data_IF_824821034915
#
_entry.id   IF_824821034915
#
_cell.length_a   1.000
_cell.length_b   1.000
_cell.length_c   1.000
_cell.angle_alpha   90.00
_cell.angle_beta   90.00
_cell.angle_gamma   90.00
#
_symmetry.space_group_name_H-M   'P 1'
#
loop_
_entity.id
_entity.type
_entity.pdbx_description
1 polymer ?
#
# COMPACT_ATOMS: atom_id res chain seq x y z
N UNK A 1 14.92 -12.22 -3.46
CA UNK A 1 14.95 -10.64 -3.39
C UNK A 1 15.03 -10.07 -1.87
N UNK A 2 16.01 -9.61 -1.23
CA UNK A 2 15.50 -9.37 0.21
C UNK A 2 14.87 -8.77 0.36
N UNK A 3 13.58 -8.75 1.09
CA UNK A 3 12.10 -8.33 1.76
C UNK A 3 12.41 -6.86 2.01
N UNK A 4 13.67 -6.48 2.45
CA UNK A 4 14.21 -5.18 2.96
C UNK A 4 13.87 -3.95 2.08
N UNK A 5 14.57 -5.02 0.81
CA UNK A 5 15.07 -4.04 -0.76
C UNK A 5 14.02 -3.41 -1.14
N UNK A 6 12.80 -4.61 -0.88
CA UNK A 6 11.14 -3.83 -1.17
C UNK A 6 10.50 -3.22 -0.55
N UNK A 7 10.34 -3.10 0.23
CA UNK A 7 10.13 -2.62 1.86
C UNK A 7 11.24 -1.07 1.43
N UNK A 8 12.21 -0.71 0.97
CA UNK A 8 12.86 0.33 1.17
C UNK A 8 12.92 0.74 -0.16
N UNK A 9 12.49 -0.03 -1.16
CA UNK A 9 11.56 0.87 -2.79
C UNK A 9 10.28 1.78 -2.82
N UNK A 10 9.79 1.49 -1.78
CA UNK A 10 8.20 2.01 -1.67
C UNK A 10 8.39 3.40 -1.12
N UNK A 11 9.23 3.78 -0.09
CA UNK A 11 9.03 5.54 0.04
C UNK A 11 9.94 6.46 -1.51
N UNK A 12 10.88 5.33 -1.68
CA UNK A 12 11.33 5.93 -2.63
C UNK A 12 10.40 6.67 -4.35
N UNK A 13 9.61 5.29 -4.75
CA UNK A 13 8.09 5.45 -5.63
C UNK A 13 7.92 6.12 -5.30
N UNK A 14 7.20 6.22 -4.10
CA UNK A 14 6.22 6.62 -3.22
C UNK A 14 6.17 8.51 -3.42
N UNK A 15 7.66 8.69 -3.04
CA UNK A 15 7.89 10.04 -3.98
C UNK A 15 8.27 10.19 -5.03
N UNK A 16 8.58 9.44 -5.81
CA UNK A 16 8.72 9.98 -7.18
C UNK A 16 7.69 9.66 -8.05
N UNK A 17 5.97 9.34 -7.53
CA UNK A 17 4.93 9.57 -7.78
C UNK A 17 4.02 10.77 -7.13
N UNK A 18 4.75 11.27 -5.94
CA UNK A 18 4.26 12.13 -5.55
C UNK A 18 4.65 13.46 -6.52
N UNK A 19 5.80 13.81 -6.95
CA UNK A 19 7.07 14.84 -8.12
C UNK A 19 5.93 14.52 -8.99
N UNK A 20 5.51 13.36 -9.82
CA UNK A 20 5.18 13.17 -11.33
C UNK A 20 3.62 14.23 -10.87
N UNK A 21 2.61 13.95 -9.69
CA UNK A 21 1.95 14.71 -9.73
C UNK A 21 1.83 16.33 -9.60
N UNK A 22 2.95 16.91 -9.68
CA UNK A 22 3.47 18.11 -9.98
C UNK A 22 3.23 18.62 -11.60
N UNK A 23 3.18 17.76 -12.15
CA UNK A 23 3.30 17.50 -13.80
C UNK A 23 1.89 17.68 -13.89
N UNK A 24 1.51 18.93 -15.15
CA UNK A 24 0.97 19.43 -15.55
C UNK A 24 0.07 19.07 -16.82
N UNK A 25 1.02 17.41 -16.80
CA UNK A 25 0.46 16.40 -18.48
C UNK A 25 -0.06 15.32 -18.05
N UNK A 26 -1.32 15.28 -18.24
CA UNK A 26 -2.52 14.09 -17.87
C UNK A 26 -1.92 12.95 -17.90
N UNK A 27 -0.76 12.49 -18.86
CA UNK A 27 -0.05 11.25 -18.77
C UNK A 27 0.56 10.91 -17.82
N UNK A 28 1.15 11.81 -17.22
CA UNK A 28 1.49 11.88 -15.91
C UNK A 28 0.87 11.71 -14.55
N UNK A 29 0.06 12.23 -14.56
CA UNK A 29 -0.78 11.91 -13.72
C UNK A 29 -1.51 10.35 -13.80
N UNK A 30 -1.82 10.18 -14.75
CA UNK A 30 -2.20 8.91 -14.41
C UNK A 30 -1.03 7.59 -14.38
N UNK A 31 -0.22 8.16 -14.60
CA UNK A 31 0.63 7.06 -14.55
C UNK A 31 1.12 7.36 -13.37
N UNK A 32 1.32 8.74 -12.63
CA UNK A 32 1.57 8.31 -11.11
C UNK A 32 0.18 7.42 -9.99
N UNK A 33 -0.72 7.40 -10.97
CA UNK A 33 -1.88 6.64 -9.89
C UNK A 33 -1.45 5.41 -10.37
N UNK A 34 -0.93 4.70 -11.24
CA UNK A 34 -0.70 3.47 -11.13
C UNK A 34 0.94 3.16 -10.60
N UNK A 35 1.54 4.23 -10.77
CA UNK A 35 2.79 3.76 -9.80
C UNK A 35 2.43 3.46 -7.95
N UNK A 36 1.07 4.65 -7.91
CA UNK A 36 0.20 4.34 -6.52
C UNK A 36 0.20 2.74 -6.21
N UNK A 37 -0.71 2.53 -7.28
CA UNK A 37 -1.18 1.16 -6.51
C UNK A 37 -0.20 0.30 -6.64
N UNK A 38 0.70 0.25 -7.28
CA UNK A 38 2.04 -1.10 -7.22
C UNK A 38 2.79 -0.36 -5.98
N UNK A 39 2.99 0.14 -5.59
CA UNK A 39 3.31 0.85 -4.30
C UNK A 39 2.37 0.15 -3.25
N UNK A 40 1.32 0.24 -3.33
CA UNK A 40 0.13 0.14 -1.91
C UNK A 40 0.63 -1.76 -1.69
N UNK A 41 0.85 -2.51 -3.49
CA UNK A 41 1.21 -3.42 -3.55
C UNK A 41 2.25 -3.95 -2.95
N UNK A 42 3.23 -3.07 -2.86
CA UNK A 42 4.52 -3.98 -2.84
C UNK A 42 4.50 -3.33 -1.43
N UNK A 43 4.27 -2.58 -0.47
CA UNK A 43 4.16 -2.59 1.04
C UNK A 43 3.61 -3.31 1.64
N UNK A 44 1.99 -3.61 1.27
CA UNK A 44 1.11 -4.75 1.93
C UNK A 44 1.42 -6.29 2.24
N UNK A 45 2.05 -6.60 0.82
CA UNK A 45 2.63 -8.46 0.55
C UNK A 45 4.01 -8.37 1.52
N UNK A 46 5.09 -7.71 1.24
CA UNK A 46 6.19 -7.94 1.93
C UNK A 46 6.25 -7.74 3.35
N UNK A 47 5.27 -6.76 4.32
CA UNK A 47 4.72 -6.21 5.25
C UNK A 47 4.27 -7.70 5.84
N UNK A 48 3.22 -8.05 5.03
CA UNK A 48 2.04 -9.42 5.80
C UNK A 48 3.16 -10.75 6.01
N UNK A 49 4.12 -10.64 5.04
CA UNK A 49 5.04 -11.77 5.03
C UNK A 49 6.07 -12.05 5.88
N UNK A 50 6.66 -10.67 6.53
CA UNK A 50 7.39 -10.31 7.58
C UNK A 50 6.84 -10.40 8.61
N UNK A 51 5.78 -9.85 8.96
CA UNK A 51 4.72 -9.89 9.99
C UNK A 51 4.57 -11.45 10.50
N UNK A 52 3.64 -12.24 9.69
CA UNK A 52 3.59 -13.71 9.68
C UNK A 52 4.82 -14.07 10.49
N UNK A 53 5.93 -14.07 9.30
CA UNK A 53 7.66 -15.00 10.12
C UNK A 53 7.85 -14.22 11.58
N UNK A 54 7.78 -13.29 11.65
CA UNK A 54 8.47 -12.94 13.35
C UNK A 54 7.34 -13.36 13.91
N UNK A 55 6.19 -13.03 14.02
CA UNK A 55 5.45 -13.19 14.92
C UNK A 55 5.12 -14.75 15.19
N UNK A 56 5.64 -16.15 14.08
CA UNK A 56 5.86 -17.55 13.98
C UNK A 56 6.63 -17.75 14.69
N UNK A 57 7.99 -17.46 14.27
CA UNK A 57 9.56 -17.30 14.60
C UNK A 57 10.23 -16.80 15.96
N UNK A 58 9.98 -16.11 16.41
CA UNK A 58 10.26 -15.42 16.91
C UNK A 58 9.90 -15.14 18.22
N UNK A 59 8.60 -15.16 18.22
CA UNK A 59 7.59 -14.96 19.66
C UNK A 59 6.55 -16.07 19.63
N UNK A 60 6.66 -17.15 19.16
CA UNK A 60 5.54 -18.31 18.66
C UNK A 60 4.31 -17.94 19.50
N UNK A 61 3.52 -16.82 18.90
CA UNK A 61 2.32 -16.28 19.17
C UNK A 61 1.10 -17.24 18.24
N UNK A 62 0.09 -17.16 19.10
CA UNK A 62 -1.02 -17.62 18.44
C UNK A 62 -1.25 -17.30 17.21
N UNK A 63 -1.48 -18.40 16.24
CA UNK A 63 -1.69 -17.69 14.38
C UNK A 63 -2.81 -16.86 14.57
N UNK A 64 -4.37 -16.79 15.40
CA UNK A 64 -4.93 -16.67 15.49
C UNK A 64 -4.95 -14.71 15.78
N UNK A 65 -3.74 -14.30 16.27
CA UNK A 65 -3.75 -12.69 17.01
C UNK A 65 -3.35 -11.65 15.64
N UNK A 66 -2.61 -12.49 14.46
CA UNK A 66 -2.35 -12.32 13.14
C UNK A 66 -3.49 -11.32 12.58
N UNK A 67 -4.57 -11.83 12.28
CA UNK A 67 -5.36 -10.90 11.40
C UNK A 67 -6.22 -10.08 12.50
N UNK A 68 -6.12 -10.03 13.85
CA UNK A 68 -6.93 -9.26 15.01
C UNK A 68 -6.06 -7.75 14.79
N UNK A 69 -4.27 -8.49 14.68
CA UNK A 69 -3.45 -7.20 14.67
C UNK A 69 -3.73 -6.12 13.05
N UNK A 70 -3.80 -6.95 12.15
CA UNK A 70 -4.14 -6.94 10.66
C UNK A 70 -5.18 -5.91 10.43
N UNK A 71 -6.44 -6.56 11.30
CA UNK A 71 -7.77 -5.68 11.64
C UNK A 71 -7.81 -4.47 12.55
N UNK A 72 -7.24 -4.38 13.64
CA UNK A 72 -6.71 -3.37 13.82
C UNK A 72 -5.91 -1.83 12.99
N UNK A 73 -4.46 -2.75 12.18
CA UNK A 73 -4.26 -1.82 11.84
C UNK A 73 -4.75 -1.61 10.49
N UNK A 74 -5.78 -1.61 10.09
CA UNK A 74 -7.04 -1.10 9.00
C UNK A 74 -7.88 -0.67 9.72
N UNK A 75 -7.91 -0.51 10.59
CA UNK A 75 -9.11 0.30 11.31
C UNK A 75 -8.05 1.65 11.47
N UNK A 76 -7.24 1.59 12.47
CA UNK A 76 -6.38 2.62 12.41
C UNK A 76 -6.07 3.85 10.77
N UNK A 77 -5.83 2.63 10.13
CA UNK A 77 -5.49 3.27 8.60
C UNK A 77 -6.67 4.38 8.33
N UNK A 78 -7.60 3.70 8.46
CA UNK A 78 -8.89 4.45 8.12
C UNK A 78 -9.64 5.89 8.79
N UNK A 79 -9.12 5.50 10.45
CA UNK A 79 -8.92 6.60 11.19
C UNK A 79 -8.12 7.68 10.70
N UNK A 80 -6.87 7.61 10.38
CA UNK A 80 -5.67 8.30 9.89
C UNK A 80 -6.08 8.99 8.84
N UNK A 81 -7.10 8.10 7.40
CA UNK A 81 -7.65 8.73 6.18
C UNK A 81 -8.38 9.85 6.06
N UNK A 82 -9.04 9.82 7.01
CA UNK A 82 -10.47 10.78 7.76
C UNK A 82 -9.63 12.26 8.37
N UNK A 83 -8.54 11.96 9.04
CA UNK A 83 -7.52 12.75 9.95
C UNK A 83 -6.81 13.93 8.59
N UNK A 84 -6.73 12.86 8.08
CA UNK A 84 -5.01 13.63 6.93
C UNK A 84 -6.10 14.63 5.53
N UNK A 85 -7.41 14.36 5.95
CA UNK A 85 -8.20 15.15 4.30
C UNK A 85 -8.53 16.69 5.82
N UNK A 86 -8.93 16.46 6.90
CA UNK A 86 -9.23 17.64 7.69
C UNK A 86 -7.74 18.18 7.61
N UNK A 87 -6.59 17.76 7.78
CA UNK A 87 -5.13 18.37 7.81
C UNK A 87 -4.95 19.12 6.49
N UNK A 88 -5.17 18.26 5.52
CA UNK A 88 -5.05 19.35 4.03
C UNK A 88 -5.60 20.07 3.76
N UNK A 89 -7.34 20.25 4.46
CA UNK A 89 -7.95 21.37 4.02
C UNK A 89 -7.22 22.86 5.34
N UNK A 90 -6.92 22.29 6.73
CA UNK A 90 -6.60 23.29 7.25
C UNK A 90 -5.38 23.82 6.63
N UNK A 91 -4.61 23.10 6.16
CA UNK A 91 -2.91 23.49 5.76
C UNK A 91 -3.19 24.24 4.23
N UNK A 92 -4.30 23.66 3.56
CA UNK A 92 -4.65 24.93 2.13
C UNK A 92 -5.29 26.04 2.59
N UNK A 93 -6.15 26.29 4.00
CA UNK A 93 -6.43 27.67 3.98
C UNK A 93 -5.16 28.49 4.75
N UNK A 94 -4.26 28.18 5.58
CA UNK A 94 -3.17 28.80 6.03
C UNK A 94 -2.24 29.25 4.85
N UNK A 95 -2.15 28.60 3.93
CA UNK A 95 -1.11 29.01 3.06
C UNK A 95 -1.63 29.26 1.40
N UNK A 96 -2.95 28.92 1.47
CA UNK A 96 -3.27 29.71 0.49
C UNK A 96 -3.13 29.13 -1.19
N UNK A 97 -2.33 27.90 -1.08
CA UNK A 97 -2.21 26.79 -2.42
C UNK A 97 -2.48 25.70 -2.09
N UNK A 98 -3.03 25.47 -3.48
CA UNK A 98 -3.53 23.78 -3.78
C UNK A 98 -2.76 23.15 -4.20
N UNK A 99 -1.50 23.27 -3.88
CA UNK A 99 -0.50 22.11 -4.56
C UNK A 99 -0.08 21.84 -2.63
N UNK A 100 -0.71 22.57 -1.85
CA UNK A 100 0.67 22.32 -0.68
C UNK A 100 0.57 20.65 -0.10
N UNK A 101 -0.86 20.06 -0.10
CA UNK A 101 -1.19 18.59 0.86
C UNK A 101 -0.14 17.33 0.16
N UNK A 102 0.58 17.65 -1.08
CA UNK A 102 1.18 16.82 -2.41
C UNK A 102 2.78 16.99 -1.52
N UNK A 103 3.43 18.34 -1.14
CA UNK A 103 4.72 18.78 -0.68
C UNK A 103 4.74 18.54 0.72
N UNK A 104 3.65 18.70 1.14
CA UNK A 104 3.79 17.75 2.55
C UNK A 104 3.58 16.97 2.84
N UNK A 105 3.50 15.78 1.94
CA UNK A 105 3.73 14.35 1.88
C UNK A 105 4.85 13.76 1.73
N UNK A 106 5.84 14.46 0.57
CA UNK A 106 7.01 14.26 1.02
C UNK A 106 8.04 14.02 1.64
N UNK A 107 8.32 15.15 2.66
CA UNK A 107 9.12 14.72 3.80
C UNK A 107 8.58 13.59 4.90
N UNK A 108 7.01 13.48 4.63
CA UNK A 108 6.97 12.31 5.49
C UNK A 108 7.07 11.11 5.13
N UNK A 109 7.10 10.92 3.50
CA UNK A 109 7.46 9.53 3.18
C UNK A 109 9.04 9.26 3.30
N UNK A 110 9.92 10.53 3.30
CA UNK A 110 11.23 10.25 3.07
C UNK A 110 11.62 9.71 4.85
N UNK A 111 11.07 10.50 6.04
CA UNK A 111 10.61 10.31 6.85
C UNK A 111 10.26 8.95 7.72
N UNK A 112 9.56 8.28 7.17
CA UNK A 112 8.90 6.97 6.97
C UNK A 112 10.13 6.06 6.35
N UNK A 113 10.29 6.13 5.11
CA UNK A 113 11.84 5.53 4.72
C UNK A 113 13.10 5.31 5.53
N UNK A 114 13.13 6.99 6.11
CA UNK A 114 14.43 6.76 7.24
C UNK A 114 14.13 5.51 8.39
N UNK A 115 12.91 5.99 8.78
CA UNK A 115 12.85 5.57 10.04
C UNK A 115 12.65 3.68 9.67
N UNK A 116 11.80 3.40 8.30
CA UNK A 116 12.02 1.79 8.17
C UNK A 116 13.26 1.36 8.19
N UNK A 117 14.71 1.90 7.64
CA UNK A 117 15.79 1.67 7.35
C UNK A 117 16.25 1.58 8.84
N UNK A 118 15.89 2.07 9.59
CA UNK A 118 16.62 2.31 11.01
C UNK A 118 15.69 0.65 11.67
N UNK A 119 14.56 0.84 11.88
CA UNK A 119 13.63 0.50 12.87
C UNK A 119 13.57 -0.87 12.27
N UNK A 120 14.55 -1.15 11.52
CA UNK A 120 14.47 -2.67 10.79
C UNK A 120 15.56 -3.12 11.01
N UNK A 121 16.52 -4.05 11.96
CA UNK A 121 17.37 -4.76 11.89
C UNK A 121 17.80 -5.39 11.38
N UNK A 122 18.98 -5.79 10.64
CA UNK A 122 19.69 -6.18 10.04
C UNK A 122 19.38 -8.06 10.67
N UNK A 123 18.61 -8.45 10.34
CA UNK A 123 18.14 -10.02 10.34
C UNK A 123 18.78 -10.66 9.66
N UNK A 124 19.55 -10.70 9.23
CA UNK A 124 20.67 -11.84 8.77
C UNK A 124 19.66 -12.93 9.74
N UNK A 125 19.01 -13.67 9.16
CA UNK A 125 18.93 -15.18 9.77
C UNK A 125 20.03 -15.99 10.59
N UNK A 126 20.34 -16.95 11.51
CA UNK A 126 21.55 -17.21 11.93
C UNK A 126 21.08 -18.55 10.65
N UNK A 127 22.62 -19.16 10.49
CA UNK A 127 22.00 -20.13 9.32
C UNK A 127 21.57 -21.30 9.80
N UNK A 128 21.43 -21.33 11.20
CA UNK A 128 20.71 -22.67 11.91
C UNK A 128 19.42 -23.12 12.31
N UNK A 129 18.23 -22.20 11.87
CA UNK A 129 16.87 -22.31 12.88
C UNK A 129 16.30 -23.38 12.00
N UNK A 130 15.35 -24.18 12.43
CA UNK A 130 15.00 -25.50 11.82
C UNK A 130 13.50 -24.53 11.07
N UNK A 131 13.57 -25.34 9.60
CA UNK A 131 12.63 -24.69 9.00
C UNK A 131 11.25 -24.95 9.56
N UNK A 132 10.37 -24.50 10.22
CA UNK A 132 9.18 -24.07 10.15
C UNK A 132 8.26 -24.26 9.06
N UNK A 133 7.27 -24.93 8.59
CA UNK A 133 6.78 -24.87 7.73
C UNK A 133 6.20 -23.43 7.00
N UNK A 134 6.65 -22.99 6.12
CA UNK A 134 6.12 -22.00 5.42
C UNK A 134 4.87 -22.34 5.02
N UNK A 135 3.81 -21.18 4.53
CA UNK A 135 2.70 -21.64 4.27
C UNK A 135 3.51 -21.51 2.60
N UNK A 136 3.00 -22.45 1.58
CA UNK A 136 3.47 -23.05 0.85
C UNK A 136 3.99 -22.38 -0.18
N UNK A 137 4.37 -21.08 -0.60
CA UNK A 137 4.40 -19.82 -1.01
C UNK A 137 6.37 -19.96 -1.36
N UNK A 138 6.29 -21.18 -2.40
CA UNK A 138 8.03 -21.62 -2.34
C UNK A 138 8.79 -20.76 -2.44
N UNK A 139 10.02 -20.54 -2.00
CA UNK A 139 11.09 -19.78 -1.83
C UNK A 139 11.73 -21.01 -1.72
N UNK A 140 11.93 -21.97 -2.95
CA UNK A 140 12.50 -23.08 -3.21
C UNK A 140 12.91 -22.65 -4.18
N UNK A 141 14.88 -22.19 -4.77
CA UNK A 141 15.46 -22.47 -5.95
C UNK A 141 14.41 -23.00 -7.66
N UNK A 142 13.30 -22.26 -7.81
CA UNK A 142 12.66 -22.82 -9.31
C UNK A 142 12.03 -21.23 -9.89
N UNK A 143 11.14 -21.47 -11.02
CA UNK A 143 11.49 -21.15 -12.18
C UNK A 143 11.56 -19.36 -12.00
N UNK A 144 11.61 -19.17 -12.80
CA UNK A 144 11.63 -17.42 -12.45
C UNK A 144 10.76 -16.66 -12.38
N UNK A 145 10.26 -14.97 -12.11
CA UNK A 145 9.00 -14.65 -11.73
C UNK A 145 8.02 -14.53 -12.48
N UNK A 146 7.81 -15.14 -13.91
CA UNK A 146 6.95 -15.20 -14.89
C UNK A 146 6.23 -17.30 -14.48
N UNK A 147 7.33 -18.13 -14.46
CA UNK A 147 6.74 -18.84 -13.96
C UNK A 147 5.89 -19.00 -12.61
N UNK A 148 6.30 -18.17 -11.71
CA UNK A 148 5.39 -18.24 -10.56
C UNK A 148 4.06 -17.16 -10.91
N UNK A 149 4.25 -16.51 -11.63
CA UNK A 149 2.99 -15.81 -12.14
C UNK A 149 1.85 -16.59 -12.55
N UNK A 150 2.44 -17.57 -13.53
CA UNK A 150 1.49 -18.48 -14.31
C UNK A 150 1.07 -19.29 -13.95
N UNK A 151 1.49 -19.85 -12.51
CA UNK A 151 1.35 -20.83 -11.51
C UNK A 151 0.17 -20.28 -10.73
N UNK A 152 0.54 -19.09 -10.72
CA UNK A 152 -0.67 -18.72 -9.38
C UNK A 152 -1.73 -18.05 -10.43
N UNK A 153 -1.73 -17.70 -11.46
CA UNK A 153 -2.79 -17.35 -12.33
C UNK A 153 -3.63 -18.74 -12.65
N UNK A 154 -3.06 -19.88 -12.83
CA UNK A 154 -3.47 -20.99 -12.74
C UNK A 154 -4.93 -21.52 -11.68
N UNK A 155 -3.97 -21.24 -10.65
CA UNK A 155 -4.74 -21.55 -9.80
C UNK A 155 -6.15 -20.81 -8.83
N UNK A 156 -5.72 -19.45 -9.50
CA UNK A 156 -6.75 -18.20 -9.07
C UNK A 156 -8.03 -18.45 -10.21
N UNK A 157 -7.71 -18.91 -11.31
CA UNK A 157 -8.83 -19.05 -12.28
C UNK A 157 -9.30 -20.46 -12.17
N UNK A 158 -8.63 -21.43 -11.48
CA UNK A 158 -9.14 -22.49 -11.11
C UNK A 158 -10.35 -22.74 -10.04
N UNK A 159 -10.46 -21.49 -9.32
CA UNK A 159 -11.43 -21.62 -8.00
C UNK A 159 -12.24 -20.13 -8.69
N UNK A 160 -13.99 -20.10 -8.81
CA UNK A 160 -14.62 -19.47 -9.47
C UNK A 160 -15.21 -18.27 -8.47
N UNK A 161 -15.39 -18.82 -7.06
CA UNK A 161 -15.53 -18.03 -5.74
C UNK A 161 -14.44 -17.11 -5.78
N UNK A 162 -13.47 -17.55 -5.82
CA UNK A 162 -12.27 -16.38 -5.86
C UNK A 162 -12.15 -15.26 -6.41
N UNK A 163 -12.33 -16.04 -7.92
CA UNK A 163 -12.58 -14.82 -9.23
C UNK A 163 -13.51 -13.98 -8.80
N UNK A 164 -14.88 -14.35 -8.14
CA UNK A 164 -16.26 -13.71 -7.94
C UNK A 164 -15.65 -12.70 -7.17
N UNK A 165 -15.01 -13.08 -5.66
CA UNK A 165 -14.84 -12.01 -4.77
C UNK A 165 -13.63 -10.87 -5.06
N UNK A 166 -13.00 -11.65 -6.37
CA UNK A 166 -11.90 -10.36 -7.02
C UNK A 166 -12.84 -9.15 -7.68
N UNK A 167 -13.68 -9.80 -8.83
CA UNK A 167 -14.96 -9.00 -9.58
C UNK A 167 -15.51 -8.15 -8.78
N UNK A 168 -16.20 -8.56 -7.15
CA UNK A 168 -16.98 -7.78 -6.42
C UNK A 168 -16.46 -6.75 -6.35
N UNK A 169 -14.81 -6.98 -5.38
CA UNK A 169 -14.32 -6.07 -4.76
C UNK A 169 -13.44 -4.89 -5.93
N UNK A 170 -13.53 -5.21 -7.06
CA UNK A 170 -12.60 -4.27 -8.15
C UNK A 170 -13.99 -3.50 -8.08
N UNK A 171 -15.18 -3.86 -8.34
CA UNK A 171 -16.54 -3.04 -8.85
C UNK A 171 -16.62 -2.30 -7.47
N UNK A 172 -16.77 -2.56 -6.79
CA UNK A 172 -17.15 -2.10 -5.29
C UNK A 172 -16.26 -0.82 -5.47
N UNK A 173 -14.98 -1.14 -5.39
CA UNK A 173 -13.76 0.03 -5.50
C UNK A 173 -13.60 1.08 -6.35
N UNK A 174 -14.29 0.51 -7.66
CA UNK A 174 -14.47 1.02 -8.77
C UNK A 174 -15.22 2.34 -8.73
N UNK A 175 -16.18 1.76 -8.25
CA UNK A 175 -18.09 2.84 -7.57
C UNK A 175 -17.35 3.77 -7.17
N UNK A 176 -16.76 3.29 -5.52
CA UNK A 176 -16.29 3.86 -4.59
C UNK A 176 -15.43 5.39 -4.84
N UNK A 177 -14.36 4.68 -5.85
CA UNK A 177 -13.58 5.96 -6.10
C UNK A 177 -13.76 7.18 -7.35
N UNK A 178 -15.12 6.34 -8.25
CA UNK A 178 -16.00 7.19 -9.03
C UNK A 178 -16.71 8.21 -8.52
N UNK A 179 -17.54 8.08 -6.96
CA UNK A 179 -17.95 8.84 -5.95
C UNK A 179 -17.36 9.74 -5.97
N UNK A 180 -16.07 9.40 -5.32
CA UNK A 180 -15.10 10.88 -4.53
C UNK A 180 -15.04 11.52 -5.58
N UNK A 181 -14.43 11.26 -6.83
CA UNK A 181 -13.90 12.07 -8.21
C UNK A 181 -15.33 12.69 -8.45
N UNK A 182 -16.33 12.13 -8.47
CA UNK A 182 -17.92 13.19 -9.10
C UNK A 182 -17.63 14.18 -8.19
N UNK A 183 -17.65 13.76 -6.53
CA UNK A 183 -18.49 14.68 -5.22
C UNK A 183 -17.57 16.12 -5.33
N UNK A 184 -15.89 15.80 -5.71
CA UNK A 184 -15.54 17.36 -5.47
C UNK A 184 -16.39 18.31 -6.55
N UNK A 185 -15.93 18.43 -7.80
CA UNK A 185 -16.27 19.02 -8.92
C UNK A 185 -17.97 19.30 -8.56
N UNK A 186 -18.37 18.51 -8.08
CA UNK A 186 -20.01 18.65 -7.57
C UNK A 186 -20.41 19.85 -6.39
N UNK A 187 -19.47 19.90 -5.22
CA UNK A 187 -19.17 20.81 -4.02
C UNK A 187 -18.42 21.86 -4.59
N UNK A 188 -17.80 22.33 -5.43
CA UNK A 188 -17.24 23.42 -5.91
C UNK A 188 -17.96 24.03 -6.87
N UNK A 189 -18.93 23.38 -7.36
CA UNK A 189 -20.38 23.89 -8.19
C UNK A 189 -21.21 24.62 -7.73
N UNK A 190 -21.32 23.80 -6.60
CA UNK A 190 -22.63 24.29 -5.68
C UNK A 190 -21.97 25.36 -4.54
N UNK A 191 -21.01 25.12 -4.49
CA UNK A 191 -20.66 26.24 -3.65
C UNK A 191 -20.45 27.49 -4.49
N UNK A 192 -20.09 27.65 -6.08
CA UNK A 192 -20.47 28.95 -6.93
C UNK A 192 -21.40 29.64 -6.66
N UNK A 193 -22.70 28.83 -6.42
CA UNK A 193 -23.99 28.83 -7.13
C UNK A 193 -24.54 29.82 -5.99
N UNK A 194 -23.97 29.53 -4.58
CA UNK A 194 -24.87 29.66 -3.14
C UNK A 194 -24.16 31.15 -2.46
N UNK A 195 -22.81 31.27 -3.12
CA UNK A 195 -21.96 32.45 -2.75
C UNK A 195 -22.38 33.60 -3.61
#
# INVERSE_FOLDING_TARGET
MDRKILCCCFPALSSLACLLKFSSNYNLLVLSRIIDGACLSLISAPFQEWYAKEHLVDFDFPKDWIPETLGLVGTVSKYLAVASGFIAELVEDVFKITLFPFVLAIPLFVAAGTWMCFAWPNSFPPENSPSLPQPNFIVQNGPGFFARLNSSRKFTFQNPNVLLLCVYHTLLDTCRNLLYFVWTPIFVHLNRVYR
#
